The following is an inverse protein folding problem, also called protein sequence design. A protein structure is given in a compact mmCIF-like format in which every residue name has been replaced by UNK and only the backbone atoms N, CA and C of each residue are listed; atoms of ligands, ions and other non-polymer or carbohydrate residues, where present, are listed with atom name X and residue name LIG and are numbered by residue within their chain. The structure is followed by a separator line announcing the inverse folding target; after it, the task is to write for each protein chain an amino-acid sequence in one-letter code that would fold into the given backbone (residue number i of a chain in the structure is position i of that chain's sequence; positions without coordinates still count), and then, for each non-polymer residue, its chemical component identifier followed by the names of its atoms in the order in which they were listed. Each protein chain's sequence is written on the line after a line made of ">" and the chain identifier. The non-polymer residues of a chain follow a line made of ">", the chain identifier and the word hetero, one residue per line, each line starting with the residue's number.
data_IF_261293142297
#
_entry.id   IF_261293142297
#
_cell.length_a   1.000
_cell.length_b   1.000
_cell.length_c   1.000
_cell.angle_alpha   90.00
_cell.angle_beta   90.00
_cell.angle_gamma   90.00
#
_symmetry.space_group_name_H-M   'P 1'
#
loop_
_entity.id
_entity.type
_entity.pdbx_description
1 polymer ?
#
# COMPACT_ATOMS: atom_id res chain seq x y z
N UNK A 1 -4.51 0.19 -6.16
CA UNK A 1 -4.95 -0.26 -7.63
C UNK A 1 -4.63 1.22 -8.50
N UNK A 2 -4.71 2.40 -7.96
CA UNK A 2 -4.00 3.66 -9.44
C UNK A 2 -2.87 3.39 -9.74
N UNK A 3 -1.90 3.22 -8.77
CA UNK A 3 -0.48 3.34 -8.87
C UNK A 3 0.02 1.71 -9.06
N UNK A 4 -0.47 1.09 -7.74
CA UNK A 4 0.54 -0.02 -7.44
C UNK A 4 -0.92 -1.15 -7.18
N UNK A 5 -1.20 -2.24 -8.06
CA UNK A 5 -2.09 -3.21 -8.00
C UNK A 5 -1.32 -4.74 -7.98
N UNK A 6 -2.02 -5.66 -7.44
CA UNK A 6 -1.24 -7.01 -6.85
C UNK A 6 -0.50 -7.21 -5.80
N UNK A 7 0.75 -7.88 -6.00
CA UNK A 7 0.82 -8.36 -4.37
C UNK A 7 2.48 -8.74 -4.52
N UNK A 8 3.31 -8.50 -3.56
CA UNK A 8 2.94 -8.41 -2.14
C UNK A 8 2.13 -6.82 -1.93
N UNK A 9 1.23 -6.44 -1.40
CA UNK A 9 0.63 -4.95 -1.07
C UNK A 9 1.93 -4.09 -0.29
N UNK A 10 2.17 -2.92 -0.36
CA UNK A 10 3.62 -2.19 -0.14
C UNK A 10 4.98 -2.67 -0.20
N UNK A 11 4.92 -3.56 -0.72
CA UNK A 11 6.70 -4.03 -1.44
C UNK A 11 7.45 -3.05 -2.60
N UNK A 12 6.26 -3.58 -3.58
CA UNK A 12 6.25 -2.31 -4.77
C UNK A 12 6.86 -0.66 -4.60
N UNK A 13 5.87 -0.35 -3.57
CA UNK A 13 6.06 0.72 -2.92
C UNK A 13 7.57 1.41 -2.14
N UNK A 14 7.63 0.32 -1.43
CA UNK A 14 9.19 0.18 -0.82
C UNK A 14 10.45 0.45 -2.07
N UNK A 15 10.28 -0.70 -3.01
CA UNK A 15 11.65 -0.79 -3.98
C UNK A 15 11.57 0.00 -4.59
N UNK A 16 10.36 1.36 -5.12
CA UNK A 16 10.72 2.32 -5.93
C UNK A 16 10.82 3.93 -4.81
N UNK A 17 11.04 3.42 -3.52
CA UNK A 17 11.56 4.55 -2.73
C UNK A 17 10.17 5.38 -2.63
N UNK A 18 9.01 4.93 -2.85
CA UNK A 18 7.57 5.76 -2.24
C UNK A 18 7.61 6.60 -0.84
N UNK A 19 6.87 7.86 -1.02
CA UNK A 19 6.44 7.65 0.51
C UNK A 19 5.77 7.97 1.09
N UNK A 20 4.31 7.43 0.25
CA UNK A 20 3.13 6.64 0.83
C UNK A 20 2.99 5.70 0.30
N UNK A 21 1.87 4.81 1.05
CA UNK A 21 1.10 3.56 0.02
C UNK A 21 -0.36 3.92 -0.13
N UNK A 22 -0.84 4.21 -1.16
CA UNK A 22 -2.44 4.39 -1.39
C UNK A 22 -3.28 2.72 -1.37
N UNK A 23 -4.13 3.05 -0.01
CA UNK A 23 -5.32 1.62 0.25
C UNK A 23 -6.73 1.91 -0.21
N UNK A 24 -7.42 0.77 -0.85
CA UNK A 24 -8.48 0.86 -1.07
C UNK A 24 -9.73 -0.13 -1.04
N UNK A 25 -10.47 0.30 -0.49
CA UNK A 25 -11.46 -0.27 -0.48
C UNK A 25 -12.63 -0.27 -1.45
N UNK A 26 -13.14 -1.52 -2.23
CA UNK A 26 -13.73 -1.33 -3.71
C UNK A 26 -14.69 -2.53 -3.79
N UNK A 27 -15.04 -1.92 -4.76
CA UNK A 27 -16.47 -3.35 -4.84
C UNK A 27 -15.62 -4.03 -5.80
N UNK A 28 -15.86 -5.61 -5.70
CA UNK A 28 -15.14 -6.42 -6.86
C UNK A 28 -15.40 -6.39 -8.32
N UNK A 29 -14.55 -6.37 -9.20
CA UNK A 29 -15.21 -6.30 -10.47
C UNK A 29 -14.49 -7.28 -11.21
N UNK A 30 -14.01 -7.66 -12.52
CA UNK A 30 -13.25 -8.56 -13.43
C UNK A 30 -12.11 -8.09 -13.59
N UNK A 31 -10.86 -8.96 -12.64
CA UNK A 31 -9.46 -8.46 -12.97
C UNK A 31 -9.22 -8.21 -11.51
N UNK A 32 -7.40 -7.91 -11.39
CA UNK A 32 -7.47 -8.07 -10.03
C UNK A 32 -6.96 -6.39 -9.89
N UNK A 33 -7.33 -6.07 -8.58
CA UNK A 33 -7.51 -4.71 -8.32
C UNK A 33 -8.18 -3.77 -9.57
N UNK A 34 -9.37 -3.83 -10.24
CA UNK A 34 -10.13 -3.48 -11.15
C UNK A 34 -11.34 -2.68 -10.53
N UNK A 35 -11.38 -2.49 -9.38
CA UNK A 35 -12.54 -2.58 -8.59
C UNK A 35 -13.48 -0.90 -8.91
N UNK A 36 -14.07 -0.92 -8.16
CA UNK A 36 -14.98 0.30 -8.29
C UNK A 36 -14.47 0.86 -6.83
N UNK A 37 -13.62 2.25 -6.42
CA UNK A 37 -13.23 2.44 -5.34
C UNK A 37 -14.52 2.89 -4.04
N UNK A 38 -14.74 2.75 -3.16
CA UNK A 38 -15.20 3.53 -2.64
C UNK A 38 -14.85 4.18 -1.58
N UNK A 39 -13.80 3.43 -0.97
CA UNK A 39 -12.97 4.57 0.39
C UNK A 39 -11.71 4.59 -0.21
N UNK A 40 -10.84 5.59 -0.07
CA UNK A 40 -9.25 5.27 -0.10
C UNK A 40 -8.39 6.06 0.60
N UNK A 41 -7.56 5.47 1.05
CA UNK A 41 -6.43 6.07 2.52
C UNK A 41 -5.18 6.44 1.47
N UNK A 42 -4.52 7.31 1.99
CA UNK A 42 -2.88 7.36 1.82
C UNK A 42 -2.10 7.22 3.09
N UNK A 43 -1.29 6.28 3.37
CA UNK A 43 -0.77 5.70 4.60
C UNK A 43 0.72 6.12 4.24
N UNK A 44 1.57 7.30 5.48
CA UNK A 44 2.88 7.83 4.58
C UNK A 44 3.83 6.42 5.09
N UNK A 45 4.89 6.14 3.97
CA UNK A 45 5.76 5.52 4.66
C UNK A 45 6.99 5.39 5.33
N UNK A 46 7.25 5.35 6.24
CA UNK A 46 8.10 5.62 7.50
C UNK A 46 9.84 5.52 7.02
N UNK A 47 11.00 6.04 7.06
CA UNK A 47 12.24 5.86 7.01
C UNK A 47 12.92 4.24 7.01
N UNK A 48 12.12 4.17 8.56
CA UNK A 48 12.67 2.81 9.42
C UNK A 48 11.53 1.63 8.79
N UNK A 49 10.05 1.83 8.12
CA UNK A 49 9.35 0.99 7.80
C UNK A 49 10.52 -0.50 7.18
N UNK A 50 10.04 -1.27 7.68
CA UNK A 50 10.03 -2.54 6.61
C UNK A 50 8.31 -3.15 6.30
N UNK A 51 8.94 -4.12 5.42
CA UNK A 51 7.77 -4.52 4.64
C UNK A 51 6.92 -5.11 5.56
N UNK A 52 7.38 -5.61 6.95
CA UNK A 52 6.54 -6.26 7.84
C UNK A 52 5.42 -5.22 8.76
N UNK A 53 6.21 -4.19 9.08
CA UNK A 53 5.81 -3.00 9.98
C UNK A 53 4.77 -2.57 9.03
N UNK A 54 4.64 -2.23 8.03
CA UNK A 54 3.96 -1.45 6.90
C UNK A 54 3.07 -2.04 6.29
N UNK A 55 3.08 -3.81 6.37
CA UNK A 55 2.04 -4.61 6.29
C UNK A 55 0.79 -4.18 7.45
N UNK A 56 1.47 -4.38 8.60
CA UNK A 56 0.85 -4.60 9.75
C UNK A 56 0.03 -3.27 9.79
N UNK A 57 0.45 -1.74 9.20
CA UNK A 57 -0.36 -0.89 9.60
C UNK A 57 -1.16 -0.75 8.20
N UNK A 58 -0.84 -0.97 7.23
CA UNK A 58 -1.98 -1.11 6.25
C UNK A 58 -3.16 -1.69 6.36
N UNK A 59 -2.82 -3.61 7.19
CA UNK A 59 -3.66 -3.78 7.80
C UNK A 59 -4.94 -3.36 8.80
N UNK A 60 -4.22 -2.88 9.72
CA UNK A 60 -5.18 -1.77 10.76
C UNK A 60 -5.79 -1.00 10.23
N UNK A 61 -4.95 -0.07 9.59
CA UNK A 61 -6.14 0.98 8.36
C UNK A 61 -7.22 0.60 7.39
N UNK A 62 -7.19 -0.38 6.89
CA UNK A 62 -7.79 -1.07 6.06
C UNK A 62 -8.99 -1.82 7.03
N UNK A 63 -9.27 -2.35 8.27
CA UNK A 63 -10.23 -2.91 9.02
C UNK A 63 -11.38 -1.44 9.39
N UNK A 64 -10.71 -0.42 9.52
CA UNK A 64 -11.57 0.71 9.79
C UNK A 64 -11.96 1.31 8.68
N UNK A 65 -11.41 1.04 7.32
CA UNK A 65 -11.85 1.23 5.88
C UNK A 65 -13.14 0.61 5.75
N UNK A 66 -13.11 -0.67 5.73
CA UNK A 66 -14.36 -1.48 5.66
C UNK A 66 -15.48 -1.02 5.90
N UNK A 67 -15.22 -0.65 7.62
CA UNK A 67 -16.61 -0.23 7.88
C UNK A 67 -17.01 1.20 7.52
N UNK A 68 -16.28 1.93 7.22
CA UNK A 68 -16.37 3.37 6.56
C UNK A 68 -17.08 2.96 5.29
N UNK A 69 -16.94 2.18 4.22
CA UNK A 69 -17.30 1.66 3.24
C UNK A 69 -18.34 1.21 3.04
N UNK A 70 -18.81 0.11 4.05
CA UNK A 70 -20.14 -0.17 3.96
C UNK A 70 -21.48 0.65 4.47
N UNK A 71 -20.75 1.61 5.42
CA UNK A 71 -21.60 2.70 5.49
C UNK A 71 -21.83 3.84 4.37
N UNK A 72 -20.79 3.99 3.57
CA UNK A 72 -20.96 4.60 2.22
C UNK A 72 -22.07 3.94 1.36
N UNK A 73 -21.73 2.83 1.28
CA UNK A 73 -22.07 1.74 0.17
C UNK A 73 -24.25 1.45 1.09
N UNK A 74 -24.57 1.48 2.00
CA UNK A 74 -25.73 1.38 2.16
C UNK A 74 -26.28 2.95 2.35
N UNK A 75 -26.12 3.98 2.12
CA UNK A 75 -26.84 5.36 1.79
C UNK A 75 -26.86 5.23 0.15
N UNK A 76 -28.05 5.45 -0.19
CA UNK A 76 -29.45 5.36 -0.77
C UNK A 76 -28.57 6.47 -2.03
N UNK A 77 -28.05 7.54 -1.72
CA UNK A 77 -27.76 8.93 -2.07
C UNK A 77 -26.16 8.51 -2.72
N UNK A 78 -25.40 7.13 -2.68
CA UNK A 78 -23.60 7.22 -2.42
C UNK A 78 -23.83 6.48 -4.40
N UNK A 79 -23.15 7.39 -5.11
CA UNK A 79 -23.20 7.29 -6.32
C UNK A 79 -21.41 6.44 -6.65
N UNK A 80 -21.60 5.53 -6.92
CA UNK A 80 -19.90 5.05 -7.04
C UNK A 80 -19.13 5.97 -8.12
N UNK A 81 -17.53 6.33 -8.08
CA UNK A 81 -17.06 7.01 -9.12
C UNK A 81 -16.36 5.93 -9.74
N UNK A 82 -16.62 5.91 -11.58
CA UNK A 82 -16.40 4.84 -12.20
C UNK A 82 -14.64 5.51 -12.62
N UNK A 83 -13.69 4.29 -12.42
CA UNK A 83 -12.21 4.71 -12.97
C UNK A 83 -12.33 4.16 -14.18
N UNK A 84 -11.44 4.79 -15.19
CA UNK A 84 -11.01 4.55 -16.42
C UNK A 84 -9.54 3.62 -16.47
N UNK A 85 -9.19 4.27 -15.40
CA UNK A 85 -7.56 4.16 -15.48
C UNK A 85 -6.92 3.09 -14.41
N UNK A 86 -6.08 2.37 -14.88
CA UNK A 86 -5.42 1.32 -13.59
C UNK A 86 -4.58 1.39 -13.77
N UNK A 87 -3.43 1.05 -12.21
CA UNK A 87 -2.06 1.03 -12.67
C UNK A 87 -1.32 -0.09 -12.99
N UNK A 88 0.07 -0.89 -12.88
CA UNK A 88 0.74 -1.75 -13.03
C UNK A 88 -0.13 -2.97 -12.21
N UNK A 89 0.25 -4.11 -12.57
CA UNK A 89 -0.22 -4.96 -12.21
C UNK A 89 1.09 -5.91 -11.36
N UNK A 90 2.16 -5.48 -10.59
CA UNK A 90 2.91 -6.48 -9.91
C UNK A 90 2.55 -7.85 -9.46
N UNK A 91 3.48 -8.75 -9.27
CA UNK A 91 3.65 -10.31 -8.69
C UNK A 91 4.20 -10.37 -7.57
N UNK A 92 4.73 -11.81 -7.76
CA UNK A 92 5.95 -12.09 -6.53
C UNK A 92 7.27 -11.24 -7.15
N UNK A 93 7.93 -10.63 -6.49
CA UNK A 93 9.73 -10.41 -6.67
C UNK A 93 10.29 -11.39 -6.92
N UNK A 94 11.22 -11.21 -7.77
CA UNK A 94 12.23 -12.22 -7.40
C UNK A 94 13.25 -11.39 -6.45
N UNK A 95 14.85 -12.67 -6.32
CA UNK A 95 15.29 -12.37 -5.26
C UNK A 95 15.74 -11.12 -5.02
N UNK A 96 16.50 -10.53 -6.46
CA UNK A 96 17.26 -8.84 -6.28
C UNK A 96 15.87 -7.77 -6.13
N UNK A 97 15.12 -8.26 -6.20
CA UNK A 97 13.33 -7.26 -6.05
C UNK A 97 13.38 -7.50 -4.53
N UNK A 98 13.50 -8.63 -3.97
CA UNK A 98 12.63 -8.29 -2.47
C UNK A 98 14.16 -8.21 -1.43
N UNK A 99 15.18 -8.28 -2.23
CA UNK A 99 16.99 -7.85 -1.05
C UNK A 99 16.43 -6.12 -1.49
N UNK A 100 16.50 -5.58 -2.43
CA UNK A 100 16.64 -4.43 -2.25
C UNK A 100 16.26 -3.64 -1.39
N UNK A 101 14.72 -3.67 -1.10
CA UNK A 101 14.18 -2.27 0.05
C UNK A 101 14.97 -2.90 1.39
N UNK A 102 15.14 -3.73 1.90
CA UNK A 102 15.94 -4.77 2.80
C UNK A 102 16.85 -4.14 3.38
N UNK A 103 17.74 -4.06 1.96
CA UNK A 103 19.62 -3.28 1.99
C UNK A 103 18.82 -1.89 2.07
N UNK A 104 18.49 -1.28 1.62
CA UNK A 104 18.10 0.30 1.98
C UNK A 104 17.66 0.35 3.05
N UNK A 105 16.68 -0.38 4.19
CA UNK A 105 16.41 -0.20 5.58
C UNK A 105 17.50 -0.03 6.41
N UNK A 106 18.62 -1.69 6.17
CA UNK A 106 19.31 -1.89 6.91
C UNK A 106 20.53 -0.87 6.86
N UNK A 107 20.92 -0.05 5.28
CA UNK A 107 21.52 0.84 5.84
C UNK A 107 21.41 1.88 6.51
N UNK A 108 19.83 2.49 6.08
CA UNK A 108 19.49 3.69 6.89
C UNK A 108 19.95 3.35 8.32
N UNK A 109 19.07 2.23 8.85
CA UNK A 109 19.68 1.82 10.75
C UNK A 109 21.58 1.71 10.77
N UNK A 110 22.31 1.54 9.86
CA UNK A 110 23.75 1.42 10.39
C UNK A 110 23.85 3.23 10.59
N UNK A 111 23.55 4.01 9.46
CA UNK A 111 23.59 5.18 9.22
C UNK A 111 23.61 5.84 10.58
N UNK A 112 21.59 5.64 11.25
CA UNK A 112 21.65 6.46 12.19
C UNK A 112 22.22 5.74 13.58
N UNK A 113 22.60 4.06 13.66
CA UNK A 113 23.45 3.68 14.96
C UNK A 113 24.71 4.53 14.91
N UNK A 114 25.31 4.72 13.53
CA UNK A 114 26.47 5.64 13.20
C UNK A 114 26.78 6.84 13.93
N UNK A 115 25.47 7.25 13.21
CA UNK A 115 25.90 8.81 14.09
C UNK A 115 25.09 9.11 15.57
N UNK A 116 25.15 8.42 15.93
CA UNK A 116 24.73 8.08 17.39
C UNK A 116 25.42 7.84 18.50
N UNK A 117 26.74 7.75 17.96
CA UNK A 117 28.31 7.19 18.66
C UNK A 117 28.50 8.61 19.31
N UNK A 118 29.18 8.14 20.67
CA UNK A 118 29.58 9.30 21.49
C UNK A 118 31.26 9.65 21.07
#
# INVERSE_FOLDING_TARGET
>A
MRKYRGTPPGLWELYYGENEVGITVQRIAAGIDCGVPVVEKHIPIRPDDTLSALKTRLRAEGEGMLYDALKKVANPDFTPTEMHEFGKVYTLPNLRQWCTPNAGIAYRRLKVAWASRP
#
